data_IF_381920090099
#
_entry.id   IF_381920090099
#
_cell.length_a   1.000
_cell.length_b   1.000
_cell.length_c   1.000
_cell.angle_alpha   90.00
_cell.angle_beta   90.00
_cell.angle_gamma   90.00
#
_symmetry.space_group_name_H-M   'P 1'
#
loop_
_entity.id
_entity.type
_entity.pdbx_description
1 polymer ?
#
# COMPACT_ATOMS: atom_id res chain seq x y z
N UNK A 1 31.04 -0.69 9.65
CA UNK A 1 30.75 0.68 9.81
C UNK A 1 31.40 1.04 10.51
N UNK A 2 32.47 2.23 10.85
CA UNK A 2 33.49 2.99 12.08
C UNK A 2 32.93 4.27 12.20
N UNK A 3 32.87 5.12 13.43
CA UNK A 3 33.10 6.43 13.56
C UNK A 3 33.33 6.88 14.66
N UNK A 4 34.30 7.86 15.10
CA UNK A 4 34.67 8.33 16.29
C UNK A 4 34.23 10.06 16.03
N UNK A 5 34.14 10.13 17.51
CA UNK A 5 33.96 11.86 18.05
C UNK A 5 34.79 12.45 18.33
N UNK A 6 35.37 13.55 18.01
CA UNK A 6 36.93 14.61 18.89
C UNK A 6 36.19 14.52 19.77
N UNK A 7 37.11 14.83 21.15
CA UNK A 7 36.94 16.26 22.12
C UNK A 7 36.08 16.54 22.94
N UNK A 8 35.02 16.07 23.23
CA UNK A 8 33.28 16.68 23.57
C UNK A 8 33.15 17.56 22.66
N UNK A 9 32.78 17.51 21.75
CA UNK A 9 32.06 18.38 20.83
C UNK A 9 32.10 17.59 19.81
N UNK A 10 31.26 16.51 18.89
CA UNK A 10 29.95 17.25 18.50
C UNK A 10 28.44 15.76 18.68
N UNK A 11 27.72 15.69 19.35
CA UNK A 11 26.42 15.02 18.84
C UNK A 11 26.36 14.78 17.09
N UNK A 12 26.29 15.35 16.47
CA UNK A 12 25.93 15.76 15.27
C UNK A 12 26.38 14.78 13.95
N UNK A 13 27.95 14.27 14.14
CA UNK A 13 29.00 13.53 13.38
C UNK A 13 28.16 11.84 13.46
N UNK A 14 27.94 11.51 14.85
CA UNK A 14 27.73 9.96 14.78
C UNK A 14 25.93 9.98 14.25
N UNK A 15 25.37 11.19 14.41
CA UNK A 15 23.90 11.15 14.05
C UNK A 15 23.69 10.98 12.53
N UNK A 16 24.78 12.34 11.74
CA UNK A 16 24.99 12.53 10.34
C UNK A 16 25.34 10.98 10.13
N UNK A 17 26.31 10.18 10.16
CA UNK A 17 26.93 9.49 9.39
C UNK A 17 25.67 8.00 9.92
N UNK A 18 24.74 7.75 10.99
CA UNK A 18 24.20 6.96 10.92
C UNK A 18 23.14 7.29 10.27
N UNK A 19 22.65 8.76 9.87
CA UNK A 19 21.44 9.12 8.83
C UNK A 19 22.02 8.47 7.45
N UNK A 20 22.99 9.10 7.33
CA UNK A 20 24.09 8.88 5.68
C UNK A 20 23.81 7.06 5.89
N UNK A 21 24.24 5.82 6.36
CA UNK A 21 24.31 4.90 6.27
C UNK A 21 23.40 4.11 6.12
N UNK A 22 21.89 5.00 7.16
CA UNK A 22 20.99 4.23 6.92
C UNK A 22 20.27 4.88 5.59
N UNK A 23 20.35 5.42 4.95
CA UNK A 23 19.84 6.24 3.78
C UNK A 23 20.18 5.17 2.62
N UNK A 24 21.82 5.25 2.47
CA UNK A 24 22.43 3.86 1.99
C UNK A 24 21.70 3.08 1.66
N UNK A 25 21.97 2.33 2.90
CA UNK A 25 21.18 1.08 3.28
C UNK A 25 19.72 0.94 2.88
N UNK A 26 18.76 1.89 3.15
CA UNK A 26 17.45 2.03 2.72
C UNK A 26 17.54 2.29 0.73
N UNK A 27 18.63 2.69 0.16
CA UNK A 27 18.39 2.67 -1.55
C UNK A 27 18.66 1.42 -1.63
N UNK A 28 18.71 0.36 -1.21
CA UNK A 28 19.88 -1.08 -1.59
C UNK A 28 18.57 -2.00 -1.68
N UNK A 29 18.79 -2.76 -2.82
CA UNK A 29 17.70 -4.10 -2.60
C UNK A 29 16.98 -5.01 -1.11
N UNK A 30 18.02 -4.75 -0.32
CA UNK A 30 17.99 -4.57 1.05
C UNK A 30 18.80 -3.94 2.18
N UNK A 31 18.40 -4.19 3.27
CA UNK A 31 19.03 -3.53 4.70
C UNK A 31 20.08 -4.72 4.88
N UNK A 32 21.53 -4.59 4.33
CA UNK A 32 22.66 -5.65 4.75
C UNK A 32 23.05 -6.04 6.62
N UNK A 33 23.01 -6.84 6.93
CA UNK A 33 23.04 -7.10 8.68
C UNK A 33 24.59 -6.58 8.75
N UNK A 34 24.67 -5.27 8.63
CA UNK A 34 25.68 -4.79 9.21
C UNK A 34 25.41 -4.20 10.62
N UNK A 35 27.15 -3.75 11.44
CA UNK A 35 26.99 -3.01 12.56
C UNK A 35 27.63 -1.92 12.38
N UNK A 36 27.05 -0.48 12.83
CA UNK A 36 27.82 0.41 13.36
C UNK A 36 28.31 0.59 14.75
N UNK A 37 29.83 0.43 14.28
CA UNK A 37 30.28 0.92 15.53
C UNK A 37 31.00 1.97 15.80
N UNK A 38 30.25 2.76 17.06
CA UNK A 38 31.04 3.88 17.48
C UNK A 38 32.06 3.93 18.62
N UNK A 39 33.00 4.76 18.20
CA UNK A 39 34.05 4.94 19.41
C UNK A 39 34.12 6.20 20.24
N UNK A 40 34.03 6.45 21.41
CA UNK A 40 34.64 7.99 21.92
C UNK A 40 36.01 7.58 22.64
N UNK A 41 36.39 8.68 22.24
CA UNK A 41 37.99 9.00 22.85
C UNK A 41 39.00 8.55 21.27
N UNK A 42 38.52 7.74 20.32
CA UNK A 42 39.32 7.80 19.16
C UNK A 42 39.77 8.84 18.39
N UNK A 43 40.77 8.62 17.97
CA UNK A 43 40.81 10.10 16.94
C UNK A 43 40.73 9.30 15.40
N UNK A 44 40.05 9.91 14.51
CA UNK A 44 39.39 9.27 13.25
C UNK A 44 41.01 9.40 12.43
N UNK A 45 42.04 9.54 12.50
CA UNK A 45 43.14 8.95 12.09
C UNK A 45 43.26 7.46 12.30
N UNK A 46 43.20 7.09 13.44
CA UNK A 46 43.27 5.87 14.25
C UNK A 46 42.26 4.86 13.12
N UNK A 47 40.89 5.22 13.22
CA UNK A 47 40.52 4.23 12.29
C UNK A 47 40.72 3.83 10.88
N UNK A 48 40.97 2.42 10.61
CA UNK A 48 41.34 2.01 9.90
C UNK A 48 40.25 2.17 7.96
N UNK A 49 40.53 2.93 7.78
CA UNK A 49 40.48 3.72 6.16
C UNK A 49 39.60 2.99 5.54
N UNK A 50 38.34 3.16 5.18
CA UNK A 50 37.66 2.64 3.73
C UNK A 50 38.14 2.33 2.40
N UNK A 51 39.20 3.07 2.22
CA UNK A 51 40.08 3.14 0.99
C UNK A 51 40.88 1.99 1.28
N UNK A 52 41.28 1.45 1.65
CA UNK A 52 42.04 0.45 1.59
C UNK A 52 41.12 -1.11 1.75
N UNK A 53 41.36 -1.30 0.47
CA UNK A 53 40.18 -2.26 0.52
C UNK A 53 40.51 -3.41 1.16
N UNK A 54 39.97 -3.52 2.43
CA UNK A 54 40.38 -4.84 3.04
C UNK A 54 40.10 -6.22 2.14
N UNK A 55 41.27 -6.85 1.79
CA UNK A 55 40.66 -8.03 0.33
C UNK A 55 40.60 -8.80 2.02
N UNK A 56 40.79 -9.91 1.21
CA UNK A 56 40.59 -11.45 2.20
C UNK A 56 41.67 -10.95 3.76
N UNK A 57 42.53 -9.82 3.57
CA UNK A 57 43.06 -9.76 4.97
C UNK A 57 41.89 -8.58 5.67
N UNK A 58 41.86 -8.75 6.75
CA UNK A 58 41.02 -8.58 7.97
C UNK A 58 41.55 -7.99 8.87
N UNK A 59 42.56 -8.67 9.31
CA UNK A 59 43.54 -8.57 10.51
C UNK A 59 43.60 -7.04 10.93
N UNK A 60 43.95 -5.77 10.57
CA UNK A 60 44.19 -4.88 11.06
C UNK A 60 43.09 -4.50 11.53
N UNK A 61 41.70 -4.79 11.03
CA UNK A 61 40.51 -4.29 11.58
C UNK A 61 40.30 -4.66 12.65
N UNK A 62 40.39 -6.55 12.77
CA UNK A 62 40.09 -7.11 13.76
C UNK A 62 41.07 -6.63 15.03
N UNK A 63 42.29 -6.22 14.89
CA UNK A 63 43.29 -5.49 15.45
C UNK A 63 42.62 -4.28 16.71
N UNK A 64 42.19 -3.55 15.97
CA UNK A 64 41.54 -2.55 16.15
C UNK A 64 40.37 -2.42 17.08
N UNK A 65 40.00 -3.27 16.47
CA UNK A 65 38.47 -3.67 17.45
C UNK A 65 38.91 -4.17 18.71
N UNK A 66 39.70 -5.38 18.85
CA UNK A 66 40.63 -5.87 20.21
C UNK A 66 41.10 -4.61 20.92
N UNK A 67 41.67 -3.67 20.01
CA UNK A 67 42.33 -2.81 20.97
C UNK A 67 41.71 -2.09 21.93
N UNK A 68 40.94 -1.35 20.97
CA UNK A 68 40.15 -0.13 21.18
C UNK A 68 38.11 -0.86 22.24
N UNK A 69 38.27 -2.42 22.20
CA UNK A 69 37.14 -2.50 22.93
C UNK A 69 35.84 -1.99 22.41
N UNK A 70 34.78 -2.98 22.15
CA UNK A 70 33.10 -2.40 22.29
C UNK A 70 31.99 -2.88 23.13
N UNK A 71 31.65 -1.68 23.70
CA UNK A 71 30.29 -2.49 24.51
C UNK A 71 29.27 -2.39 24.07
N UNK A 72 27.74 -3.02 24.05
CA UNK A 72 26.99 -3.11 23.56
C UNK A 72 25.97 -2.01 23.35
N UNK A 73 26.72 -0.73 24.10
CA UNK A 73 26.25 0.41 23.49
C UNK A 73 27.02 1.27 22.26
N UNK A 74 27.81 0.53 21.94
CA UNK A 74 28.86 1.54 20.90
C UNK A 74 28.24 0.70 19.90
N UNK A 75 27.34 -0.17 19.76
CA UNK A 75 26.72 -0.80 18.64
C UNK A 75 25.37 -1.51 18.24
N UNK A 76 25.55 -0.50 16.91
CA UNK A 76 23.92 0.06 16.47
C UNK A 76 24.02 -1.14 15.22
N UNK A 77 23.49 -1.58 15.33
CA UNK A 77 22.42 -2.53 14.26
C UNK A 77 21.68 -1.99 13.20
N UNK A 78 22.41 -2.03 11.87
CA UNK A 78 22.01 -1.27 10.71
C UNK A 78 20.57 -1.52 10.25
N UNK A 79 20.13 -3.10 10.48
CA UNK A 79 18.82 -3.07 9.93
C UNK A 79 17.64 -2.56 11.45
N UNK A 80 18.17 -2.98 12.83
CA UNK A 80 17.64 -1.91 13.55
C UNK A 80 17.37 -0.33 13.01
N UNK A 81 18.25 0.24 13.44
CA UNK A 81 18.78 2.01 12.63
C UNK A 81 17.85 2.13 11.54
N UNK A 82 18.16 1.26 10.66
CA UNK A 82 16.93 1.45 9.36
C UNK A 82 15.49 1.35 9.56
N UNK A 83 15.26 0.09 10.31
CA UNK A 83 13.72 0.53 10.69
C UNK A 83 13.24 1.00 11.40
N UNK A 84 14.12 1.97 12.11
CA UNK A 84 13.75 2.58 13.70
C UNK A 84 13.72 3.93 12.72
N UNK A 85 14.11 4.08 11.80
CA UNK A 85 14.35 6.09 10.67
C UNK A 85 13.14 5.12 10.21
N UNK A 86 12.77 4.16 9.07
CA UNK A 86 11.78 4.27 8.61
C UNK A 86 10.44 4.73 9.33
N UNK A 87 10.35 4.12 10.49
CA UNK A 87 9.24 4.35 11.59
C UNK A 87 8.71 5.90 11.86
N UNK A 88 9.88 7.09 11.69
CA UNK A 88 10.08 8.02 12.20
C UNK A 88 10.59 7.95 13.77
N UNK A 89 10.74 6.86 14.12
CA UNK A 89 11.39 6.23 15.51
C UNK A 89 12.73 6.49 16.28
N UNK A 90 13.01 7.66 17.42
CA UNK A 90 14.57 8.03 17.33
C UNK A 90 15.19 6.92 18.12
N UNK A 91 16.42 6.79 17.10
CA UNK A 91 17.60 5.77 17.19
C UNK A 91 18.09 6.00 19.05
N UNK A 92 17.61 5.51 19.45
CA UNK A 92 18.43 5.61 20.90
C UNK A 92 19.02 3.59 21.51
N UNK A 93 19.84 3.64 22.55
CA UNK A 93 20.19 2.33 22.57
C UNK A 93 18.64 1.81 23.46
N UNK A 94 18.02 2.54 23.86
CA UNK A 94 16.35 1.77 24.49
C UNK A 94 15.84 1.32 23.66
N UNK A 95 15.59 2.23 22.40
CA UNK A 95 14.65 1.88 20.87
C UNK A 95 15.53 0.59 20.52
N UNK A 96 16.93 0.48 20.26
CA UNK A 96 17.31 -1.03 19.62
C UNK A 96 17.19 -1.68 20.79
N UNK A 97 17.72 -1.83 21.73
CA UNK A 97 16.81 -3.23 22.83
C UNK A 97 15.44 -3.59 22.83
N UNK A 98 14.29 -2.02 22.74
CA UNK A 98 13.21 -2.89 22.32
C UNK A 98 12.67 -3.38 21.10
N UNK A 99 13.32 -2.95 20.28
CA UNK A 99 12.45 -3.26 18.52
C UNK A 99 13.13 -4.31 18.27
N UNK A 100 14.57 -4.93 18.55
CA UNK A 100 14.45 -6.38 18.48
C UNK A 100 13.24 -7.24 19.06
N UNK A 101 12.87 -7.11 20.03
CA UNK A 101 12.02 -7.94 20.82
C UNK A 101 10.38 -7.94 20.05
N UNK A 102 10.34 -6.43 18.87
CA UNK A 102 8.71 -6.99 18.01
C UNK A 102 8.88 -7.54 16.91
N UNK A 103 7.73 -8.00 17.06
CA UNK A 103 7.58 -9.25 16.17
C UNK A 103 7.65 -8.82 14.38
N UNK A 104 7.15 -7.36 14.46
CA UNK A 104 7.04 -6.61 13.07
C UNK A 104 8.56 -6.58 12.55
N UNK A 105 9.55 -6.30 13.59
CA UNK A 105 11.24 -6.13 13.16
C UNK A 105 11.45 -7.38 13.02
N UNK A 106 10.91 -8.53 13.39
CA UNK A 106 11.85 -9.90 13.62
C UNK A 106 11.09 -10.25 11.74
N UNK A 107 10.32 -10.15 11.69
CA UNK A 107 9.71 -10.54 10.06
C UNK A 107 10.30 -9.54 9.40
N UNK A 108 10.87 -8.11 9.40
CA UNK A 108 11.37 -7.53 8.69
C UNK A 108 13.05 -8.14 8.33
N UNK A 109 13.53 -8.27 9.49
CA UNK A 109 14.88 -8.99 9.49
C UNK A 109 15.15 -10.32 8.92
N UNK A 110 14.14 -11.33 8.84
CA UNK A 110 14.25 -12.36 8.31
C UNK A 110 13.48 -12.05 6.79
N UNK A 111 12.98 -11.20 6.55
CA UNK A 111 12.86 -10.90 5.03
C UNK A 111 14.33 -10.42 4.48
N UNK A 112 14.94 -9.51 5.24
CA UNK A 112 16.11 -8.87 4.41
C UNK A 112 17.11 -9.73 4.42
N UNK A 113 16.95 -11.18 5.16
CA UNK A 113 18.47 -12.22 4.82
C UNK A 113 17.82 -12.90 4.16
N UNK A 114 16.09 -13.18 3.67
CA UNK A 114 16.03 -14.20 2.98
C UNK A 114 16.44 -13.34 1.35
N UNK A 115 16.25 -11.85 0.73
CA UNK A 115 16.40 -11.29 0.29
C UNK A 115 17.59 -11.25 -0.14
N UNK A 116 18.86 -11.28 0.62
CA UNK A 116 20.40 -11.49 0.57
C UNK A 116 20.52 -12.50 0.03
N UNK A 117 20.51 -13.60 0.75
CA UNK A 117 20.10 -15.21 0.32
C UNK A 117 19.29 -15.18 -1.49
N UNK A 118 18.45 -14.50 -1.51
CA UNK A 118 17.94 -14.52 -2.97
C UNK A 118 18.99 -14.15 -3.90
N UNK A 119 19.58 -12.70 -3.80
CA UNK A 119 20.15 -12.17 -5.12
C UNK A 119 21.53 -12.99 -5.07
N UNK A 120 21.36 -13.57 -3.64
CA UNK A 120 22.97 -14.43 -4.26
C UNK A 120 22.72 -15.90 -4.94
N UNK A 121 21.39 -15.97 -5.49
CA UNK A 121 20.53 -16.68 -6.23
C UNK A 121 20.56 -18.85 -5.75
N UNK A 122 20.76 -18.46 -4.31
CA UNK A 122 20.13 -19.45 -3.05
C UNK A 122 18.84 -19.53 -3.31
N UNK A 123 18.46 -20.82 -3.10
CA UNK A 123 16.48 -21.20 -2.96
C UNK A 123 16.58 -20.53 -1.55
N UNK A 124 15.25 -19.88 -1.85
CA UNK A 124 15.33 -19.16 -0.55
C UNK A 124 13.01 -19.44 -0.61
N UNK A 125 12.71 -19.26 0.65
CA UNK A 125 11.35 -19.18 0.97
C UNK A 125 10.95 -17.75 1.45
N UNK A 126 9.80 -16.90 0.90
CA UNK A 126 9.52 -15.57 1.59
C UNK A 126 8.01 -15.73 1.44
N UNK A 127 7.58 -15.19 2.77
CA UNK A 127 6.56 -14.59 2.76
C UNK A 127 5.81 -13.58 2.38
N UNK A 128 4.45 -13.29 1.66
CA UNK A 128 4.07 -12.85 0.60
C UNK A 128 2.80 -12.47 0.79
N UNK A 129 2.36 -11.13 0.71
CA UNK A 129 0.94 -10.73 0.52
C UNK A 129 0.46 -10.57 -0.40
N UNK A 130 -0.39 -10.86 -1.28
CA UNK A 130 -0.90 -11.29 -2.96
C UNK A 130 -2.19 -10.54 -2.15
N UNK A 131 -2.90 -9.25 -3.58
CA UNK A 131 -3.74 -9.12 -3.39
C UNK A 131 -4.26 -8.88 -4.64
N UNK A 132 -5.44 -9.58 -4.75
CA UNK A 132 -5.90 -10.16 -5.89
C UNK A 132 -7.50 -9.76 -6.41
N UNK A 133 -7.18 -9.42 -7.26
CA UNK A 133 -8.77 -8.54 -7.77
C UNK A 133 -8.91 -9.74 -9.42
N UNK A 134 -9.91 -8.70 -9.94
CA UNK A 134 -10.77 -9.36 -11.35
C UNK A 134 -9.74 -8.64 -12.35
N UNK A 135 -8.40 -8.12 -12.18
CA UNK A 135 -7.83 -7.34 -12.95
C UNK A 135 -6.17 -8.06 -13.11
N UNK A 136 -5.80 -8.64 -11.94
CA UNK A 136 -4.69 -9.33 -11.61
C UNK A 136 -4.34 -9.16 -10.16
N UNK A 137 -3.19 -8.90 -9.78
CA UNK A 137 -2.73 -8.90 -8.95
C UNK A 137 -1.34 -8.09 -8.48
N UNK A 138 -1.37 -8.06 -7.47
CA UNK A 138 -0.43 -6.98 -6.71
C UNK A 138 0.83 -7.98 -5.55
N UNK A 139 1.66 -8.02 -5.42
CA UNK A 139 2.41 -8.77 -4.70
C UNK A 139 3.24 -7.89 -3.72
N UNK A 140 2.87 -8.02 -2.17
CA UNK A 140 3.96 -7.06 -1.61
C UNK A 140 4.93 -8.15 -0.45
N UNK A 141 5.84 -7.83 -0.14
CA UNK A 141 6.84 -8.17 0.81
C UNK A 141 6.96 -7.97 2.14
N UNK A 142 7.34 -8.90 3.08
CA UNK A 142 7.67 -8.17 4.62
C UNK A 142 8.47 -7.21 4.61
N UNK A 143 9.09 -6.66 3.59
CA UNK A 143 10.44 -5.98 3.53
C UNK A 143 9.39 -4.29 4.22
N UNK A 144 10.23 -3.24 4.78
CA UNK A 144 9.35 -2.11 4.94
C UNK A 144 8.95 -1.26 3.19
N UNK A 145 9.35 -1.22 2.73
CA UNK A 145 8.38 -0.72 1.57
C UNK A 145 7.33 -1.53 1.15
N UNK A 146 7.39 -3.01 1.49
CA UNK A 146 6.63 -4.01 0.79
C UNK A 146 5.18 -3.70 1.73
N UNK A 147 5.67 -3.77 3.21
CA UNK A 147 4.50 -3.11 4.21
C UNK A 147 4.21 -1.90 3.97
N UNK A 148 4.69 -0.75 3.73
CA UNK A 148 3.96 0.74 3.66
C UNK A 148 3.27 0.59 2.16
N UNK A 149 3.65 -0.19 0.97
CA UNK A 149 3.03 -0.34 -0.54
C UNK A 149 1.54 -0.90 -0.02
N UNK A 150 1.62 -2.11 0.56
CA UNK A 150 0.49 -2.83 0.64
C UNK A 150 -0.28 -1.55 2.09
N UNK A 151 -0.19 -1.46 2.63
CA UNK A 151 -1.21 -0.36 3.17
C UNK A 151 -1.84 0.84 2.58
N UNK A 152 -0.47 1.42 1.69
CA UNK A 152 -0.77 2.66 1.11
C UNK A 152 -1.87 2.50 -0.28
N UNK A 153 -1.85 1.11 -0.76
CA UNK A 153 -2.39 0.48 -1.61
C UNK A 153 -4.08 0.13 -0.96
N UNK A 154 -3.64 -0.37 0.20
CA UNK A 154 -5.14 -0.60 0.53
C UNK A 154 -5.98 0.56 1.00
N UNK A 155 -5.45 1.87 1.40
CA UNK A 155 -6.10 3.26 1.41
C UNK A 155 -6.43 4.05 -0.12
N UNK A 156 -5.64 3.72 -0.98
CA UNK A 156 -5.72 4.14 -2.00
C UNK A 156 -6.86 3.56 -2.71
N UNK A 157 -7.03 1.95 -2.70
CA UNK A 157 -8.42 1.51 -3.04
C UNK A 157 -9.50 1.93 -2.20
N UNK A 158 -9.65 2.32 -0.83
CA UNK A 158 -10.68 3.03 -0.24
C UNK A 158 -11.06 4.55 -0.84
N UNK A 159 -10.38 5.35 -1.25
CA UNK A 159 -9.96 6.88 -1.27
C UNK A 159 -10.33 6.86 -3.09
N UNK A 160 -10.50 5.67 -3.63
CA UNK A 160 -10.49 5.88 -5.16
C UNK A 160 -12.37 4.86 -5.34
N UNK A 161 -12.50 4.09 -3.85
CA UNK A 161 -13.50 3.31 -4.14
C UNK A 161 -14.66 3.72 -5.13
N UNK A 162 -14.98 4.71 -5.28
CA UNK A 162 -16.43 5.25 -6.14
C UNK A 162 -15.42 5.55 -7.40
N UNK A 163 -14.19 5.62 -7.66
CA UNK A 163 -13.93 6.49 -9.35
C UNK A 163 -14.10 5.42 -10.11
N UNK A 164 -13.96 6.41 -11.63
CA UNK A 164 -13.80 5.34 -12.77
C UNK A 164 -12.86 4.32 -12.82
N UNK A 165 -11.94 4.81 -12.41
CA UNK A 165 -10.48 4.19 -12.36
C UNK A 165 -10.56 2.35 -11.77
N UNK A 166 -11.20 2.52 -11.09
CA UNK A 166 -11.92 1.05 -10.52
C UNK A 166 -13.46 0.16 -11.44
N UNK A 167 -13.63 1.31 -12.36
CA UNK A 167 -15.02 0.53 -13.51
C UNK A 167 -14.20 -0.84 -13.72
N UNK A 168 -16.04 -2.13 -13.52
CA UNK A 168 -15.64 -3.01 -13.06
C UNK A 168 -14.84 -4.11 -12.25
N UNK A 169 -14.41 -3.54 -11.54
CA UNK A 169 -13.81 -3.95 -10.03
C UNK A 169 -14.89 -4.55 -8.98
N UNK A 170 -15.00 -5.93 -9.49
CA UNK A 170 -16.24 -6.65 -8.64
C UNK A 170 -15.46 -7.30 -7.04
N UNK A 171 -14.14 -7.58 -7.01
CA UNK A 171 -13.65 -7.64 -5.83
C UNK A 171 -12.24 -7.50 -5.45
N UNK A 172 -11.32 -7.67 -3.84
CA UNK A 172 -10.24 -7.88 -4.20
C UNK A 172 -10.31 -8.88 -2.79
N UNK A 173 -8.82 -9.62 -2.87
CA UNK A 173 -8.62 -10.95 -1.81
C UNK A 173 -7.38 -10.44 -2.04
N UNK A 174 -7.31 -10.99 -0.03
CA UNK A 174 -5.52 -10.82 0.27
C UNK A 174 -5.44 -12.12 0.54
N UNK A 175 -4.34 -13.03 -0.06
CA UNK A 175 -4.11 -13.86 0.29
C UNK A 175 -1.94 -13.82 1.18
N UNK A 176 -1.90 -14.68 1.96
CA UNK A 176 -0.57 -14.71 2.81
C UNK A 176 -0.15 -15.99 2.97
N UNK A 177 1.15 -16.18 2.32
CA UNK A 177 1.27 -17.45 2.16
C UNK A 177 3.07 -17.49 2.26
N UNK A 178 3.66 -18.57 2.36
CA UNK A 178 5.16 -18.12 1.63
C UNK A 178 5.49 -19.12 0.84
N UNK A 179 6.34 -18.26 -0.40
CA UNK A 179 6.65 -18.62 -1.40
C UNK A 179 8.14 -18.84 -2.16
N UNK A 180 8.37 -20.15 -2.68
CA UNK A 180 9.27 -20.64 -3.07
C UNK A 180 9.96 -19.89 -4.81
N UNK A 181 8.38 -19.23 -5.40
CA UNK A 181 8.83 -19.10 -6.72
C UNK A 181 9.33 -17.91 -6.97
N UNK A 182 10.48 -17.88 -7.48
CA UNK A 182 11.40 -16.81 -7.95
C UNK A 182 10.73 -15.95 -8.78
N UNK A 183 9.69 -16.13 -9.47
CA UNK A 183 9.12 -15.48 -10.65
C UNK A 183 7.77 -14.43 -9.63
N UNK A 184 7.33 -15.23 -8.42
CA UNK A 184 6.62 -14.43 -7.34
C UNK A 184 7.60 -13.47 -6.89
N UNK A 185 8.53 -13.51 -6.06
CA UNK A 185 9.25 -12.93 -5.61
C UNK A 185 9.92 -11.59 -6.15
N UNK A 186 9.92 -11.67 -7.68
CA UNK A 186 10.46 -10.61 -7.97
C UNK A 186 9.76 -9.74 -8.67
N UNK A 187 8.39 -10.32 -8.79
CA UNK A 187 7.43 -9.38 -8.68
C UNK A 187 7.04 -8.79 -7.11
N UNK A 188 7.84 -9.03 -6.25
CA UNK A 188 7.07 -8.69 -4.91
C UNK A 188 7.56 -6.95 -5.10
N UNK A 189 6.95 -6.15 -4.50
CA UNK A 189 6.76 -4.43 -4.33
C UNK A 189 7.77 -3.41 -5.83
N UNK A 190 7.21 -4.74 -6.65
CA UNK A 190 7.58 -3.89 -7.86
C UNK A 190 6.36 -2.70 -8.27
N UNK A 191 5.40 -2.12 -7.80
CA UNK A 191 4.23 -1.37 -7.81
C UNK A 191 4.91 -0.25 -7.03
N UNK A 192 6.53 -0.63 -6.19
CA UNK A 192 7.20 1.08 -5.11
C UNK A 192 7.92 1.20 -6.08
N UNK A 193 8.81 2.07 -6.45
CA UNK A 193 9.53 2.86 -6.77
C UNK A 193 10.11 4.20 -6.22
N UNK A 194 11.38 4.60 -5.58
CA UNK A 194 11.52 5.05 -5.31
C UNK A 194 12.52 6.72 -6.34
N UNK A 195 11.60 7.34 -5.96
CA UNK A 195 11.99 8.65 -6.99
C UNK A 195 13.38 9.34 -6.42
N UNK A 196 13.73 10.46 -7.62
CA UNK A 196 15.29 10.50 -7.11
C UNK A 196 15.64 11.70 -5.45
N UNK A 197 14.25 12.62 -5.36
CA UNK A 197 14.12 12.49 -4.03
C UNK A 197 13.86 11.60 -2.61
N UNK A 198 13.54 10.63 -3.18
CA UNK A 198 13.67 9.57 -2.17
C UNK A 198 12.32 9.19 -1.38
N UNK A 199 11.47 9.67 -2.22
CA UNK A 199 9.72 9.58 -1.99
C UNK A 199 9.51 8.40 -3.05
N UNK A 200 8.62 7.38 -2.23
CA UNK A 200 7.59 6.25 -2.85
C UNK A 200 6.83 6.42 -3.70
N UNK A 201 7.28 6.12 -5.01
CA UNK A 201 5.80 6.77 -6.05
C UNK A 201 5.20 5.26 -6.30
N UNK A 202 3.84 5.26 -6.03
CA UNK A 202 3.64 4.10 -6.82
C UNK A 202 2.61 3.71 -7.98
N UNK A 203 2.53 3.03 -8.38
CA UNK A 203 1.68 2.26 -9.80
C UNK A 203 0.74 0.83 -9.01
N UNK A 204 0.10 1.37 -8.50
CA UNK A 204 -0.78 0.07 -7.94
C UNK A 204 -2.00 -0.49 -9.60
N UNK A 205 -1.35 -0.46 -10.53
CA UNK A 205 -1.95 -1.22 -11.65
C UNK A 205 -1.70 -2.88 -11.54
N UNK A 206 -2.91 -3.45 -11.09
CA UNK A 206 -2.39 -4.85 -10.76
C UNK A 206 -2.11 -5.40 -12.28
N UNK A 207 -0.99 -6.37 -12.27
CA UNK A 207 -0.73 -7.10 -13.18
C UNK A 207 -1.61 -8.93 -13.64
N UNK A 208 -2.13 -8.91 -14.63
CA UNK A 208 -2.47 -10.40 -14.64
C UNK A 208 -1.45 -10.76 -15.53
N UNK A 209 -1.02 -11.77 -14.47
CA UNK A 209 0.52 -12.52 -15.49
C UNK A 209 -0.04 -14.42 -14.61
N UNK A 210 0.72 -15.26 -15.33
CA UNK A 210 1.16 -16.34 -14.87
C UNK A 210 0.98 -17.23 -13.55
N UNK A 211 1.33 -15.86 -12.90
CA UNK A 211 2.01 -16.06 -11.40
C UNK A 211 0.27 -16.08 -10.30
N UNK A 212 -0.59 -15.54 -11.15
CA UNK A 212 -1.96 -15.83 -10.46
C UNK A 212 -2.43 -16.98 -10.25
N UNK A 213 -2.07 -17.96 -10.84
CA UNK A 213 -2.57 -19.27 -11.34
C UNK A 213 -2.03 -20.00 -9.79
N UNK A 214 -0.54 -19.37 -8.93
CA UNK A 214 -0.61 -20.34 -7.87
C UNK A 214 -1.62 -19.74 -6.54
N UNK A 215 -2.50 -18.91 -6.65
CA UNK A 215 -3.79 -18.41 -5.92
C UNK A 215 -4.84 -19.58 -5.52
N UNK A 216 -4.99 -20.27 -7.20
CA UNK A 216 -6.19 -21.05 -7.29
C UNK A 216 -5.84 -22.49 -5.75
N UNK A 217 -6.76 -22.47 -5.66
CA UNK A 217 -7.42 -23.54 -4.18
C UNK A 217 -6.48 -22.96 -3.64
N UNK A 218 -6.12 -21.96 -3.25
CA UNK A 218 -5.46 -21.22 -2.14
C UNK A 218 -7.20 -21.06 -1.05
N UNK A 219 -7.14 -20.36 0.07
CA UNK A 219 -8.14 -19.57 0.96
C UNK A 219 -7.50 -18.42 0.94
N UNK A 220 -8.17 -17.25 0.95
CA UNK A 220 -8.29 -16.18 0.68
C UNK A 220 -8.21 -15.65 2.01
N UNK A 221 -7.16 -14.93 2.87
CA UNK A 221 -7.19 -14.54 4.51
C UNK A 221 -8.55 -13.30 4.73
N UNK A 222 -8.30 -12.75 3.78
CA UNK A 222 -9.83 -11.74 3.82
C UNK A 222 -10.16 -12.14 2.13
N UNK A 223 -11.29 -11.50 2.05
CA UNK A 223 -11.92 -11.34 0.63
C UNK A 223 -13.27 -9.62 1.14
N UNK A 224 -13.09 -8.61 0.19
CA UNK A 224 -14.22 -7.70 -0.07
C UNK A 224 -14.47 -8.17 -1.55
N UNK A 225 -16.03 -7.72 -1.11
CA UNK A 225 -16.80 -7.02 -2.20
C UNK A 225 -16.59 -5.71 -2.57
N UNK A 226 -16.16 -5.47 -4.04
CA UNK A 226 -15.37 -3.93 -4.60
C UNK A 226 -16.92 -3.20 -5.49
N UNK A 227 -17.58 -3.89 -5.23
CA UNK A 227 -18.93 -3.12 -6.12
C UNK A 227 -19.25 -1.96 -4.97
N UNK A 228 -19.57 -1.11 -6.20
CA UNK A 228 -19.56 0.75 -5.89
C UNK A 228 -20.80 1.02 -4.80
N UNK A 229 -21.26 -0.07 -4.05
CA UNK A 229 -21.80 0.51 -2.68
C UNK A 229 -21.64 1.12 -1.69
N UNK A 230 -22.38 1.64 -0.77
CA UNK A 230 -22.15 2.28 0.51
C UNK A 230 -21.87 1.49 1.43
N UNK A 231 -22.23 0.12 1.63
CA UNK A 231 -21.89 -0.76 2.59
C UNK A 231 -21.08 -1.60 2.30
N UNK A 232 -20.74 -1.75 0.98
CA UNK A 232 -19.36 -2.45 1.04
C UNK A 232 -17.90 -1.36 1.25
N UNK A 233 -18.04 -0.74 0.84
CA UNK A 233 -16.71 0.47 1.41
C UNK A 233 -16.85 0.38 2.87
N UNK A 234 -18.00 1.20 3.61
CA UNK A 234 -18.27 0.36 5.14
C UNK A 234 -17.61 -0.54 5.70
N UNK A 235 -18.26 -1.73 4.96
CA UNK A 235 -17.69 -3.37 5.42
C UNK A 235 -16.04 -3.03 5.40
N UNK A 236 -15.16 -2.56 3.98
CA UNK A 236 -14.03 -2.53 4.05
C UNK A 236 -13.29 -2.04 4.91
N UNK A 237 -13.89 -0.27 5.06
CA UNK A 237 -13.35 0.13 6.51
C UNK A 237 -13.02 -0.29 7.23
N UNK A 238 -14.15 -0.55 8.05
CA UNK A 238 -14.59 -1.59 9.34
C UNK A 238 -13.28 -2.71 9.49
N UNK A 239 -12.96 -3.27 8.54
CA UNK A 239 -11.97 -4.82 8.42
C UNK A 239 -10.74 -4.25 8.62
N UNK A 240 -10.49 -2.81 7.62
CA UNK A 240 -9.22 -2.61 7.66
C UNK A 240 -8.32 -2.09 8.41
N UNK A 241 -9.60 -0.75 9.34
CA UNK A 241 -9.74 0.51 10.32
C UNK A 241 -9.04 1.59 9.20
N UNK A 242 -8.72 1.57 7.67
CA UNK A 242 -8.39 3.00 6.84
C UNK A 242 -9.62 4.28 7.36
N UNK A 243 -8.94 4.97 6.84
CA UNK A 243 -9.94 6.51 6.79
C UNK A 243 -10.89 6.85 5.63
N UNK A 244 -12.06 7.23 5.89
CA UNK A 244 -12.91 7.87 4.77
C UNK A 244 -12.46 8.86 4.31
N UNK A 245 -12.20 9.11 3.60
CA UNK A 245 -12.10 10.37 2.41
C UNK A 245 -13.54 10.98 2.56
N UNK A 246 -13.03 12.62 2.27
CA UNK A 246 -14.06 13.38 2.54
C UNK A 246 -14.79 13.55 0.88
N UNK A 247 -14.27 12.33 0.07
CA UNK A 247 -14.95 12.88 -1.17
C UNK A 247 -15.86 11.61 -1.15
N UNK A 248 -15.34 10.64 -0.25
CA UNK A 248 -16.69 9.06 -0.02
C UNK A 248 -17.34 9.18 0.76
N UNK A 249 -16.95 10.46 1.90
CA UNK A 249 -18.30 11.01 2.55
C UNK A 249 -19.06 12.09 2.11
N UNK A 250 -18.81 12.69 1.23
CA UNK A 250 -19.88 13.43 0.22
C UNK A 250 -20.58 12.73 -0.79
N UNK A 251 -19.88 11.03 -1.19
CA UNK A 251 -20.90 10.86 -2.03
C UNK A 251 -21.89 9.77 -1.02
N UNK A 252 -21.35 9.52 -0.32
CA UNK A 252 -22.33 8.49 0.89
C UNK A 252 -23.37 9.40 1.45
N UNK A 253 -23.20 10.35 1.95
CA UNK A 253 -24.16 11.65 2.02
C UNK A 253 -25.35 12.24 1.30
N UNK A 254 -24.95 12.20 -0.10
CA UNK A 254 -25.46 12.10 -1.46
C UNK A 254 -26.31 10.73 -1.70
N UNK A 255 -25.62 9.81 -1.23
CA UNK A 255 -26.55 8.72 -1.36
C UNK A 255 -27.69 8.62 -0.33
N UNK A 256 -27.32 8.59 0.86
CA UNK A 256 -28.42 8.96 1.90
C UNK A 256 -29.74 9.98 1.50
N UNK A 257 -29.43 11.19 0.81
CA UNK A 257 -30.01 12.45 0.21
C UNK A 257 -31.10 11.57 -0.40
N UNK A 258 -30.47 10.89 -1.58
CA UNK A 258 -30.91 10.54 -2.60
C UNK A 258 -31.98 9.03 -2.72
N UNK A 259 -31.98 8.70 -1.69
CA UNK A 259 -32.34 7.18 -0.92
C UNK A 259 -33.71 7.89 0.02
N UNK A 260 -33.56 8.73 0.88
CA UNK A 260 -34.28 9.12 2.36
C UNK A 260 -34.77 10.60 2.16
N UNK A 261 -33.96 11.02 1.64
CA UNK A 261 -34.37 12.65 1.64
C UNK A 261 -33.21 13.67 2.21
N UNK A 262 -33.50 15.15 2.24
CA UNK A 262 -32.52 15.84 2.72
C UNK A 262 -32.89 16.18 4.19
N UNK A 263 -31.82 15.89 4.91
CA UNK A 263 -32.12 16.00 6.50
C UNK A 263 -30.82 17.04 6.86
N UNK A 264 -30.98 18.46 7.05
CA UNK A 264 -30.54 19.54 7.22
C UNK A 264 -29.53 19.37 8.14
N UNK A 265 -29.08 18.00 8.61
CA UNK A 265 -27.91 18.31 9.23
C UNK A 265 -26.88 17.28 8.40
N UNK A 266 -26.61 17.98 7.29
CA UNK A 266 -25.36 17.75 6.76
C UNK A 266 -23.78 18.36 7.26
N UNK A 267 -23.27 17.71 8.10
CA UNK A 267 -22.48 18.49 8.61
C UNK A 267 -21.56 19.22 7.67
N UNK A 268 -20.64 20.35 8.83
CA UNK A 268 -19.78 21.28 7.86
C UNK A 268 -18.69 21.28 7.13
N UNK A 269 -18.48 19.75 7.63
CA UNK A 269 -17.54 18.94 5.99
C UNK A 269 -18.19 18.76 4.63
N UNK A 270 -19.37 18.65 4.31
CA UNK A 270 -20.51 18.49 3.32
C UNK A 270 -20.25 19.36 2.06
N UNK A 271 -19.31 19.31 1.03
CA UNK A 271 -18.35 19.81 0.34
C UNK A 271 -19.71 20.48 -0.62
N UNK A 272 -20.99 19.79 -0.78
CA UNK A 272 -22.23 20.23 -1.72
C UNK A 272 -22.90 21.13 -1.07
N UNK A 273 -23.13 21.80 -0.06
CA UNK A 273 -23.83 22.13 0.85
C UNK A 273 -23.96 23.68 0.17
N UNK A 274 -23.53 24.06 -0.55
CA UNK A 274 -23.92 25.16 -1.68
C UNK A 274 -25.02 25.03 -2.44
N UNK A 275 -25.06 23.74 -3.29
CA UNK A 275 -25.90 23.72 -3.87
C UNK A 275 -27.35 23.33 -3.21
N UNK A 276 -27.38 22.81 -1.94
CA UNK A 276 -28.64 22.38 -1.06
C UNK A 276 -28.99 24.19 -0.50
N UNK A 277 -28.35 25.08 -0.51
CA UNK A 277 -28.84 25.85 0.22
C UNK A 277 -30.43 26.62 -0.49
N UNK A 278 -30.51 26.31 -1.83
CA UNK A 278 -32.17 26.46 -1.98
C UNK A 278 -33.17 25.74 -1.33
N UNK A 279 -32.91 24.27 -1.15
CA UNK A 279 -33.73 23.42 -0.12
C UNK A 279 -33.86 23.88 1.29
N UNK A 280 -32.95 24.47 1.75
CA UNK A 280 -32.80 24.59 3.07
C UNK A 280 -33.89 25.99 3.16
N UNK A 281 -33.87 27.10 2.47
CA UNK A 281 -34.67 27.84 2.13
C UNK A 281 -36.10 27.76 2.31
N UNK A 282 -36.20 26.78 1.16
CA UNK A 282 -37.48 26.30 1.09
C UNK A 282 -38.47 25.60 1.83
N UNK A 283 -37.37 24.51 3.32
CA UNK A 283 -37.95 24.35 4.13
C UNK A 283 -37.63 25.30 5.64
N UNK A 284 -37.17 25.88 5.41
CA UNK A 284 -36.90 27.07 6.11
C UNK A 284 -38.68 28.16 6.22
N UNK A 285 -38.93 28.43 4.66
CA UNK A 285 -40.15 29.25 4.69
C UNK A 285 -41.33 28.48 5.02
N UNK A 286 -41.34 27.15 4.92
CA UNK A 286 -42.36 25.86 4.85
C UNK A 286 -42.42 25.66 6.61
N UNK A 287 -41.43 25.61 7.33
CA UNK A 287 -41.05 25.55 8.75
C UNK A 287 -41.96 26.96 9.25
N UNK A 288 -41.76 28.48 8.73
CA UNK A 288 -42.36 29.39 9.50
C UNK A 288 -43.78 29.58 9.27
N UNK A 289 -44.52 28.69 7.85
CA UNK A 289 -45.82 28.80 7.72
C UNK A 289 -46.36 27.70 8.50
N UNK A 290 -45.82 26.47 9.09
CA UNK A 290 -46.54 25.29 10.00
C UNK A 290 -47.84 25.68 10.48
N UNK A 291 -47.53 26.58 11.04
CA UNK A 291 -48.49 27.40 11.82
C UNK A 291 -50.43 27.42 11.21
N UNK A 292 -49.75 28.45 10.16
CA UNK A 292 -51.29 28.92 9.17
C UNK A 292 -51.38 28.01 7.93
N UNK A 293 -50.48 26.54 7.72
CA UNK A 293 -51.03 25.89 6.51
C UNK A 293 -51.85 24.82 7.09
N UNK A 294 -53.26 24.38 6.34
CA UNK A 294 -53.61 22.99 6.78
C UNK A 294 -52.57 21.84 6.50
N UNK A 295 -52.48 20.58 7.42
CA UNK A 295 -51.46 19.81 7.43
C UNK A 295 -51.24 19.06 6.29
N UNK A 296 -52.38 18.79 5.38
CA UNK A 296 -52.47 18.49 4.51
C UNK A 296 -51.16 18.90 3.10
N UNK A 297 -51.72 20.63 2.75
CA UNK A 297 -51.06 21.12 2.33
C UNK A 297 -49.35 21.32 2.38
N UNK A 298 -49.26 21.60 4.06
CA UNK A 298 -47.73 21.10 4.53
C UNK A 298 -47.11 19.80 4.03
N UNK A 299 -47.74 18.72 3.96
CA UNK A 299 -47.38 17.54 3.71
C UNK A 299 -47.06 17.37 2.17
N UNK A 300 -47.70 17.89 1.59
CA UNK A 300 -47.35 17.77 0.38
C UNK A 300 -46.24 19.09 -0.32
N UNK A 301 -46.13 19.70 0.29
CA UNK A 301 -44.82 20.96 0.16
C UNK A 301 -44.11 20.56 0.69
N UNK A 302 -43.67 20.02 1.84
CA UNK A 302 -42.81 19.16 2.35
C UNK A 302 -42.10 18.07 1.77
N UNK A 303 -42.97 16.75 0.69
CA UNK A 303 -42.80 15.69 -0.35
C UNK A 303 -41.92 16.56 -1.07
N UNK A 304 -42.62 17.57 -1.80
CA UNK A 304 -41.86 18.21 -3.05
C UNK A 304 -40.42 19.09 -2.86
N UNK A 305 -40.29 18.89 -1.75
CA UNK A 305 -39.41 19.65 -1.50
C UNK A 305 -38.18 18.38 -0.67
N UNK A 306 -38.49 17.64 -0.66
CA UNK A 306 -37.82 16.07 -0.33
C UNK A 306 -37.52 15.98 -1.92
N UNK A 307 -38.52 15.67 -2.87
CA UNK A 307 -38.02 15.31 -3.97
C UNK A 307 -37.43 15.88 -4.70
N UNK A 308 -37.52 17.41 -4.71
CA UNK A 308 -36.43 17.75 -5.27
C UNK A 308 -35.08 18.10 -4.58
N UNK A 309 -35.30 17.75 -3.80
CA UNK A 309 -33.52 17.31 -3.23
C UNK A 309 -33.14 16.24 -3.38
N UNK A 310 -33.84 15.05 -3.29
CA UNK A 310 -33.35 13.13 -4.19
C UNK A 310 -32.60 13.67 -5.35
N UNK A 311 -33.84 14.79 -6.24
CA UNK A 311 -33.28 14.29 -7.70
C UNK A 311 -32.50 15.05 -7.77
N UNK A 312 -31.87 16.46 -6.92
CA UNK A 312 -30.59 17.35 -7.28
C UNK A 312 -29.27 16.40 -6.55
N UNK A 313 -29.84 15.56 -5.64
CA UNK A 313 -28.41 14.54 -5.24
C UNK A 313 -28.17 13.29 -6.27
N UNK A 314 -29.22 13.10 -6.69
CA UNK A 314 -29.19 11.92 -8.18
C UNK A 314 -28.01 12.98 -9.14
N UNK A 315 -28.80 13.95 -9.41
CA UNK A 315 -28.10 14.32 -10.72
C UNK A 315 -26.50 15.05 -10.14
N UNK A 316 -26.19 15.38 -8.86
CA UNK A 316 -25.12 15.51 -8.67
C UNK A 316 -24.13 14.27 -8.50
N UNK A 317 -24.32 13.11 -7.88
CA UNK A 317 -23.69 11.88 -8.32
C UNK A 317 -23.33 11.30 -9.38
N UNK A 318 -24.11 11.50 -10.32
CA UNK A 318 -24.19 11.06 -11.85
C UNK A 318 -23.61 12.36 -13.18
N UNK A 319 -23.89 13.33 -12.54
CA UNK A 319 -23.11 14.47 -13.54
C UNK A 319 -21.56 14.83 -12.80
N UNK A 320 -21.85 15.32 -11.84
CA UNK A 320 -20.51 15.81 -11.30
C UNK A 320 -19.35 15.02 -10.55
N UNK A 321 -19.74 14.46 -9.62
CA UNK A 321 -19.06 13.19 -9.26
C UNK A 321 -18.50 11.92 -10.23
N UNK A 322 -19.75 11.84 -11.05
CA UNK A 322 -19.60 10.29 -11.79
C UNK A 322 -19.13 9.02 -11.29
N UNK A 323 -19.97 8.52 -10.23
CA UNK A 323 -19.33 7.17 -10.03
C UNK A 323 -19.39 6.31 -10.81
N UNK A 324 -18.25 5.18 -10.97
CA UNK A 324 -18.44 3.92 -11.45
C UNK A 324 -19.46 3.11 -11.48
N UNK A 325 -20.46 2.66 -12.79
CA UNK A 325 -20.99 1.45 -12.39
C UNK A 325 -20.68 0.48 -12.42
N UNK A 326 -21.55 -0.27 -11.84
CA UNK A 326 -21.75 -1.85 -12.00
C UNK A 326 -21.55 -2.54 -13.48
N UNK A 327 -20.76 -3.10 -13.92
CA UNK A 327 -20.79 -4.01 -14.81
C UNK A 327 -21.93 -4.41 -15.27
N UNK A 328 -22.91 -4.65 -16.40
CA UNK A 328 -24.30 -5.36 -16.45
C UNK A 328 -23.95 -6.85 -16.40
N UNK A 329 -25.00 -7.46 -16.26
CA UNK A 329 -24.52 -9.13 -16.87
C UNK A 329 -24.68 -9.66 -17.60
N UNK A 330 -24.75 -9.05 -18.69
CA UNK A 330 -23.81 -9.04 -20.14
C UNK A 330 -22.74 -8.90 -20.43
N UNK A 331 -22.32 -7.51 -19.91
CA UNK A 331 -20.72 -7.07 -19.65
C UNK A 331 -19.98 -8.11 -18.89
N UNK A 332 -20.55 -8.69 -17.90
CA UNK A 332 -19.93 -9.28 -16.86
C UNK A 332 -19.68 -11.18 -17.32
N UNK A 333 -20.35 -11.55 -18.26
CA UNK A 333 -20.40 -12.68 -19.40
C UNK A 333 -19.37 -12.90 -19.85
N UNK A 334 -19.06 -11.30 -20.70
CA UNK A 334 -18.17 -11.20 -22.17
C UNK A 334 -16.78 -11.26 -21.56
N UNK A 335 -16.56 -10.74 -20.46
CA UNK A 335 -15.03 -9.94 -19.46
C UNK A 335 -14.75 -11.44 -18.42
N UNK A 336 -15.81 -12.79 -18.64
CA UNK A 336 -15.47 -13.84 -18.28
C UNK A 336 -15.00 -15.07 -19.18
N UNK A 337 -15.67 -14.57 -20.10
CA UNK A 337 -15.13 -15.64 -21.37
C UNK A 337 -13.83 -15.23 -22.01
N UNK A 338 -13.47 -14.04 -21.76
CA UNK A 338 -12.22 -13.01 -22.23
C UNK A 338 -11.03 -13.30 -21.32
N UNK A 339 -11.22 -13.55 -19.89
CA UNK A 339 -10.50 -14.19 -19.25
C UNK A 339 -10.00 -15.70 -19.46
N UNK A 340 -10.90 -16.87 -20.11
CA UNK A 340 -10.55 -18.08 -20.28
C UNK A 340 -10.10 -18.65 -21.24
N UNK A 341 -10.27 -17.49 -22.09
CA UNK A 341 -9.68 -17.87 -24.19
C UNK A 341 -7.36 -16.83 -23.40
N UNK A 342 -7.78 -16.18 -22.50
CA UNK A 342 -6.38 -15.10 -22.32
C UNK A 342 -5.55 -16.34 -21.34
N UNK A 343 -6.37 -17.25 -20.19
CA UNK A 343 -6.12 -18.47 -19.63
C UNK A 343 -5.57 -19.25 -20.00
N UNK A 344 -5.58 -20.22 -21.76
CA UNK A 344 -6.20 -21.16 -22.26
C UNK A 344 -4.67 -21.31 -23.32
N UNK A 345 -3.35 -21.62 -23.07
CA UNK A 345 -2.31 -21.74 -23.50
C UNK A 345 -2.71 -22.35 -25.08
N UNK A 346 -2.62 -21.42 -25.93
CA UNK A 346 -2.58 -21.85 -27.64
C UNK A 346 -1.53 -23.20 -27.80
N UNK A 347 -2.37 -24.27 -28.01
CA UNK A 347 -2.21 -25.37 -28.31
C UNK A 347 -0.99 -25.41 -30.04
N UNK A 348 0.04 -25.65 -30.18
CA UNK A 348 0.80 -25.13 -31.30
C UNK A 348 -0.34 -26.03 -32.53
N UNK A 349 -0.85 -24.73 -33.34
CA UNK A 349 -1.13 -25.82 -34.72
C UNK A 349 -0.16 -26.53 -35.30
N UNK A 350 -0.96 -28.16 -35.35
CA UNK A 350 -0.13 -28.86 -36.17
C UNK A 350 0.06 -28.16 -37.55
N UNK A 351 1.43 -28.45 -37.91
CA UNK A 351 1.68 -27.93 -39.63
C UNK A 351 1.07 -29.45 -40.07
N UNK A 352 0.21 -29.44 -41.00
CA UNK A 352 -0.01 -30.30 -41.82
C UNK A 352 1.87 -30.78 -42.80
N UNK A 353 2.32 -32.06 -42.55
CA UNK A 353 3.42 -31.84 -43.44
C UNK A 353 3.04 -32.36 -45.00
N UNK A 354 3.21 -31.72 -45.58
CA UNK A 354 2.99 -31.83 -47.03
C UNK A 354 4.02 -33.08 -47.20
N UNK A 355 3.80 -34.22 -47.73
CA UNK A 355 4.23 -35.13 -48.21
C UNK A 355 4.33 -34.60 -49.74
N UNK A 356 5.87 -34.93 -50.02
CA UNK A 356 6.66 -34.29 -51.14
C UNK A 356 7.06 -35.88 -51.87
N UNK A 357 6.31 -36.07 -53.04
CA UNK A 357 7.03 -37.94 -53.89
C UNK A 357 8.19 -37.55 -54.22
N UNK A 358 8.93 -38.69 -54.49
CA UNK A 358 10.20 -38.59 -55.03
C UNK A 358 9.92 -38.72 -56.57
N UNK A 359 10.70 -38.34 -57.26
CA UNK A 359 10.60 -38.39 -58.59
C UNK A 359 11.73 -39.89 -58.79
N UNK A 360 11.02 -40.90 -59.35
CA UNK A 360 11.97 -41.77 -60.67
C UNK A 360 10.48 -42.31 -61.17
#
# INVERSE_FOLDING_TARGET
MAIADRGGIRRGDLQRFMEQSVREALSQPFVPDNIILHYEGVRPEDIPSRQESFGEDRTPLLQFIIRHGVDDNDMIPLRQAAYLSFHGERITPDSLREVAGRESYRQFAAHEQAREKFLEGRPVKMMLTVAETNRGILVFSDSLRGRKARTDYMQHMADSFFSLEHEGLSFLQLFRFESASRALIELSDACCRIDAQGVCRYDFTPTLNAQAAQLHGREPMIGFDMRPAGYNLDTFLSHTGLRLSERNNDILTLQDIAQEGYRRAAGDTFSFRGEFRSIDRALEKLSHRSRILPAETFRDRYAQIQEDAKALARHILREVIRIRREPSVAERNRMANHKEQAATPAAPKRQSTKTVKPKL
#
